data_IF_650478531606
#
_entry.id   IF_650478531606
#
_cell.length_a   1.000
_cell.length_b   1.000
_cell.length_c   1.000
_cell.angle_alpha   90.00
_cell.angle_beta   90.00
_cell.angle_gamma   90.00
#
_symmetry.space_group_name_H-M   'P 1'
#
loop_
_entity.id
_entity.type
_entity.pdbx_description
1 polymer ?
#
# COMPACT_ATOMS: atom_id res chain seq x y z
N UNK A 1 29.03 -33.58 -26.30
CA UNK A 1 28.21 -34.18 -25.46
C UNK A 1 28.69 -33.43 -24.26
N UNK A 2 28.12 -31.95 -23.63
CA UNK A 2 28.28 -31.45 -22.64
C UNK A 2 28.16 -31.90 -21.15
N UNK A 3 29.74 -31.80 -20.28
CA UNK A 3 29.38 -32.26 -18.96
C UNK A 3 28.62 -32.19 -18.08
N UNK A 4 27.67 -32.97 -17.24
CA UNK A 4 26.60 -32.36 -15.90
C UNK A 4 27.75 -31.77 -14.99
N UNK A 5 27.39 -30.78 -14.31
CA UNK A 5 28.18 -29.78 -13.41
C UNK A 5 27.84 -30.91 -12.14
N UNK A 6 28.32 -31.39 -10.95
CA UNK A 6 28.67 -32.18 -9.83
C UNK A 6 27.80 -31.45 -8.85
N UNK A 7 26.59 -31.97 -7.82
CA UNK A 7 25.89 -31.21 -6.71
C UNK A 7 26.62 -31.08 -5.90
N UNK A 8 27.08 -30.14 -5.01
CA UNK A 8 27.84 -29.99 -3.90
C UNK A 8 27.17 -30.22 -2.65
N UNK A 9 27.22 -31.38 -2.03
CA UNK A 9 26.21 -31.58 -1.39
C UNK A 9 26.35 -30.51 0.45
N UNK A 10 25.21 -29.91 0.49
CA UNK A 10 24.80 -29.01 1.70
C UNK A 10 25.57 -29.67 3.02
N UNK A 11 26.17 -28.58 3.85
CA UNK A 11 26.53 -29.04 5.43
C UNK A 11 25.50 -29.37 6.08
N UNK A 12 25.17 -30.03 6.76
CA UNK A 12 24.12 -30.59 7.78
C UNK A 12 24.21 -29.57 8.91
N UNK A 13 22.76 -29.11 8.60
CA UNK A 13 22.13 -28.02 9.48
C UNK A 13 22.12 -28.57 11.06
N UNK A 14 23.10 -26.98 12.22
CA UNK A 14 22.51 -27.52 13.56
C UNK A 14 20.91 -27.75 14.19
N UNK A 15 20.97 -28.90 14.81
CA UNK A 15 19.69 -29.45 15.05
C UNK A 15 18.86 -27.93 15.93
N UNK A 16 17.51 -27.73 15.22
CA UNK A 16 17.42 -27.01 16.06
C UNK A 16 16.66 -27.43 17.35
N UNK A 17 17.15 -26.51 18.21
CA UNK A 17 17.08 -26.70 19.96
C UNK A 17 14.98 -26.82 20.34
N UNK A 18 14.21 -26.33 19.13
CA UNK A 18 13.00 -26.72 19.67
C UNK A 18 12.39 -27.97 18.22
N UNK A 19 11.71 -28.78 19.14
CA UNK A 19 10.87 -29.84 18.76
C UNK A 19 9.27 -29.69 19.07
N UNK A 20 8.36 -29.37 17.56
CA UNK A 20 7.39 -29.24 17.22
C UNK A 20 6.48 -30.16 17.10
N UNK A 21 5.43 -30.17 17.85
CA UNK A 21 4.20 -31.51 17.46
C UNK A 21 3.45 -31.35 16.78
N UNK A 22 2.82 -32.54 16.12
CA UNK A 22 1.78 -32.30 14.72
C UNK A 22 0.39 -31.25 14.84
N UNK A 23 0.94 -30.08 15.88
CA UNK A 23 -0.14 -28.81 16.13
C UNK A 23 0.73 -27.80 16.07
N UNK A 24 2.07 -27.81 15.90
CA UNK A 24 3.14 -26.74 16.22
C UNK A 24 2.93 -26.12 17.09
N UNK A 25 2.71 -26.48 18.57
CA UNK A 25 3.22 -25.92 19.47
C UNK A 25 5.04 -26.60 20.19
N UNK A 26 5.40 -25.84 21.07
CA UNK A 26 6.42 -25.72 21.44
C UNK A 26 6.57 -27.20 22.69
N UNK A 27 7.20 -28.16 22.39
CA UNK A 27 6.78 -29.19 23.48
C UNK A 27 8.44 -28.99 23.92
N UNK A 28 7.93 -28.95 25.43
CA UNK A 28 8.74 -28.42 26.50
C UNK A 28 10.00 -29.85 26.46
N UNK A 29 10.98 -29.49 26.13
CA UNK A 29 12.44 -30.39 26.51
C UNK A 29 12.60 -30.86 27.61
N UNK A 30 12.81 -31.81 28.67
CA UNK A 30 13.28 -31.99 29.92
C UNK A 30 14.33 -31.15 30.21
N UNK A 31 14.68 -30.60 31.03
CA UNK A 31 16.09 -29.11 31.17
C UNK A 31 17.11 -30.58 31.56
N UNK A 32 18.19 -29.64 30.75
CA UNK A 32 19.12 -30.76 31.49
C UNK A 32 19.84 -30.09 32.45
N UNK A 33 19.86 -30.99 33.53
CA UNK A 33 19.84 -30.43 35.28
C UNK A 33 21.66 -29.63 35.18
N UNK A 34 20.74 -27.84 35.72
CA UNK A 34 22.33 -27.35 35.75
C UNK A 34 23.08 -27.51 36.60
N UNK A 35 24.71 -27.40 36.39
CA UNK A 35 25.91 -27.85 37.23
C UNK A 35 25.98 -26.41 38.32
N UNK A 36 26.27 -27.51 39.25
CA UNK A 36 26.49 -26.53 40.65
C UNK A 36 27.23 -25.27 40.74
N UNK A 37 27.18 -24.38 41.29
CA UNK A 37 28.78 -23.33 41.36
C UNK A 37 29.56 -23.89 42.79
N UNK A 38 30.63 -24.10 42.50
CA UNK A 38 31.54 -24.06 43.61
C UNK A 38 31.57 -22.57 43.99
N UNK A 39 31.38 -23.15 45.37
CA UNK A 39 31.91 -21.90 46.64
C UNK A 39 33.05 -21.35 46.63
N UNK A 40 33.80 -20.26 45.93
CA UNK A 40 35.54 -19.87 46.26
C UNK A 40 35.10 -18.86 47.31
N UNK A 41 35.99 -19.71 48.89
CA UNK A 41 36.41 -18.60 49.66
C UNK A 41 37.52 -17.58 48.93
N UNK A 42 37.15 -16.21 49.40
CA UNK A 42 37.79 -14.64 49.30
C UNK A 42 39.49 -15.07 49.91
N UNK A 43 40.72 -15.16 49.59
CA UNK A 43 41.64 -14.23 50.41
C UNK A 43 42.12 -12.43 50.20
N UNK A 44 42.61 -11.73 50.92
CA UNK A 44 43.02 -10.42 50.33
C UNK A 44 43.91 -10.34 50.28
N UNK A 45 44.18 -9.21 49.55
CA UNK A 45 45.69 -8.23 49.28
C UNK A 45 46.72 -8.84 48.28
N UNK A 46 46.77 -8.24 47.41
CA UNK A 46 48.03 -7.62 47.21
C UNK A 46 48.66 -6.90 45.54
N UNK A 47 48.80 -5.49 45.81
CA UNK A 47 49.61 -4.86 44.21
C UNK A 47 49.61 -5.22 42.99
N UNK A 48 48.94 -4.12 41.89
CA UNK A 48 49.80 -2.83 41.60
C UNK A 48 50.10 -4.05 40.22
N UNK A 49 49.42 -4.01 38.89
CA UNK A 49 49.64 -4.05 37.65
C UNK A 49 48.93 -3.51 36.77
N UNK A 50 49.04 -2.67 35.80
CA UNK A 50 47.85 -2.35 34.62
C UNK A 50 46.88 -3.26 33.94
N UNK A 51 46.27 -3.81 33.64
CA UNK A 51 45.43 -4.82 32.96
C UNK A 51 45.27 -3.87 31.23
N UNK A 52 45.47 -4.14 30.53
CA UNK A 52 45.09 -3.69 29.32
C UNK A 52 43.64 -3.83 29.04
N UNK A 53 42.93 -3.05 28.28
CA UNK A 53 41.48 -2.54 28.54
C UNK A 53 41.08 -3.96 27.26
N UNK A 54 40.17 -5.32 28.05
CA UNK A 54 39.61 -6.03 27.23
C UNK A 54 38.68 -5.63 26.03
N UNK A 55 39.29 -6.16 25.23
CA UNK A 55 38.83 -6.41 23.38
C UNK A 55 37.63 -6.84 23.39
N UNK A 56 36.43 -6.89 24.13
CA UNK A 56 35.54 -7.62 24.10
C UNK A 56 34.42 -7.34 23.57
N UNK A 57 34.36 -5.82 23.59
CA UNK A 57 32.92 -4.73 22.59
C UNK A 57 33.27 -4.82 21.44
N UNK A 58 34.02 -5.34 20.49
CA UNK A 58 34.01 -5.77 19.37
C UNK A 58 33.23 -7.17 18.89
N UNK A 59 33.33 -7.76 19.96
CA UNK A 59 32.67 -9.17 19.30
C UNK A 59 31.37 -9.29 19.57
N UNK A 60 30.51 -8.87 20.91
CA UNK A 60 29.37 -8.67 20.81
C UNK A 60 28.44 -7.75 19.81
N UNK A 61 29.31 -6.86 19.64
CA UNK A 61 28.69 -5.40 18.33
C UNK A 61 28.49 -6.24 17.13
N UNK A 62 29.58 -7.28 16.81
CA UNK A 62 29.58 -7.78 15.64
C UNK A 62 28.39 -8.72 15.55
N UNK A 63 28.18 -9.86 16.60
CA UNK A 63 26.99 -10.83 17.00
C UNK A 63 26.02 -10.19 16.82
N UNK A 64 25.82 -8.66 17.69
CA UNK A 64 24.64 -8.01 17.64
C UNK A 64 24.36 -7.70 15.91
N UNK A 65 24.70 -6.66 15.15
CA UNK A 65 24.86 -6.48 13.64
C UNK A 65 24.57 -7.93 12.92
N UNK A 66 25.51 -8.89 12.82
CA UNK A 66 24.77 -10.25 12.24
C UNK A 66 23.65 -10.01 12.99
N UNK A 67 23.09 -10.69 14.30
CA UNK A 67 21.78 -10.89 14.47
C UNK A 67 20.27 -9.64 13.64
N UNK A 68 21.37 -8.60 13.72
CA UNK A 68 20.44 -7.56 13.12
C UNK A 68 20.04 -7.88 11.62
N UNK A 69 20.85 -8.39 11.24
CA UNK A 69 21.50 -8.50 9.49
C UNK A 69 20.39 -9.68 9.12
N UNK A 70 20.40 -10.87 10.00
CA UNK A 70 19.20 -11.72 9.86
C UNK A 70 18.18 -12.29 10.32
N UNK A 71 17.68 -10.89 10.93
CA UNK A 71 16.22 -10.84 11.75
C UNK A 71 15.56 -10.16 10.39
N UNK A 72 16.34 -9.05 9.77
CA UNK A 72 15.91 -8.15 8.65
C UNK A 72 15.85 -8.87 7.06
N UNK A 73 16.74 -9.89 6.79
CA UNK A 73 16.28 -10.89 6.08
C UNK A 73 15.48 -12.27 6.14
N UNK A 74 14.92 -12.10 7.64
CA UNK A 74 14.02 -12.99 7.51
C UNK A 74 12.66 -12.18 7.33
N UNK A 75 12.90 -11.06 7.92
CA UNK A 75 11.59 -9.97 7.77
C UNK A 75 10.94 -9.96 6.39
N UNK A 76 12.24 -9.72 5.64
CA UNK A 76 11.98 -9.10 3.76
C UNK A 76 11.32 -10.55 3.30
N UNK A 77 11.64 -11.66 3.65
CA UNK A 77 11.37 -13.22 3.42
C UNK A 77 9.85 -13.33 3.69
N UNK A 78 9.69 -12.67 4.42
CA UNK A 78 8.22 -13.20 5.16
C UNK A 78 7.69 -12.24 4.57
N UNK A 79 7.71 -10.78 4.66
CA UNK A 79 7.01 -9.58 3.57
C UNK A 79 6.90 -10.16 2.12
N UNK A 80 7.54 -10.32 1.55
CA UNK A 80 7.86 -10.55 -0.07
C UNK A 80 6.80 -12.32 0.13
N UNK A 81 6.80 -13.30 0.79
CA UNK A 81 5.75 -14.13 0.44
C UNK A 81 4.58 -13.45 0.69
N UNK A 82 3.87 -12.93 1.84
CA UNK A 82 2.66 -12.34 1.99
C UNK A 82 2.19 -11.25 0.90
N UNK A 83 3.01 -11.12 0.46
CA UNK A 83 3.04 -10.01 -1.06
C UNK A 83 2.72 -10.86 -1.69
N UNK A 84 3.41 -12.06 -2.18
CA UNK A 84 2.96 -12.85 -3.41
C UNK A 84 2.13 -13.50 -3.68
N UNK A 85 0.97 -13.51 -2.28
CA UNK A 85 -0.37 -14.07 -2.56
C UNK A 85 -1.56 -12.80 -2.37
N UNK A 86 -0.92 -11.44 -2.17
CA UNK A 86 -2.00 -10.32 -2.47
C UNK A 86 -1.58 -9.53 -3.61
N UNK A 87 -2.37 -9.23 -4.11
CA UNK A 87 -2.57 -8.32 -5.31
C UNK A 87 -1.94 -6.75 -4.18
N UNK A 88 -1.50 -6.93 -2.78
CA UNK A 88 -1.12 -5.56 -1.95
C UNK A 88 0.13 -4.61 -3.29
N UNK A 89 1.53 -6.42 -3.19
CA UNK A 89 2.45 -5.60 -3.53
C UNK A 89 3.00 -4.83 -4.75
N UNK A 90 2.75 -5.04 -5.93
CA UNK A 90 2.34 -3.64 -7.22
C UNK A 90 1.72 -3.18 -6.45
N UNK A 91 0.53 -2.80 -5.46
CA UNK A 91 0.11 -1.72 -5.47
C UNK A 91 0.95 -0.57 -4.38
N UNK A 92 1.29 -1.06 -3.88
CA UNK A 92 2.59 -0.26 -2.58
C UNK A 92 3.66 -0.11 -3.26
N UNK A 93 4.10 -1.07 -4.16
CA UNK A 93 4.87 -0.16 -5.28
C UNK A 93 4.81 0.94 -6.01
N UNK A 94 3.66 0.51 -6.07
CA UNK A 94 3.12 2.16 -6.79
C UNK A 94 3.04 3.06 -6.27
N UNK A 95 2.41 2.95 -5.32
CA UNK A 95 2.32 4.30 -4.40
C UNK A 95 4.16 5.00 -4.13
N UNK A 96 4.54 4.01 -3.45
CA UNK A 96 5.93 4.60 -3.19
C UNK A 96 6.83 5.19 -4.66
N UNK A 97 7.01 4.35 -5.68
CA UNK A 97 7.24 5.08 -7.26
C UNK A 97 6.58 6.56 -7.52
N UNK A 98 5.18 6.42 -7.16
CA UNK A 98 4.24 7.90 -7.19
C UNK A 98 4.63 8.75 -6.31
N UNK A 99 5.32 8.52 -4.86
CA UNK A 99 5.82 9.68 -3.89
C UNK A 99 7.45 9.97 -4.32
N UNK A 100 8.43 9.23 -4.85
CA UNK A 100 9.57 9.40 -5.04
C UNK A 100 9.39 10.33 -6.46
N UNK A 101 8.48 10.11 -7.45
CA UNK A 101 8.36 10.73 -8.51
C UNK A 101 8.19 11.99 -8.44
N UNK A 102 6.62 12.42 -7.59
CA UNK A 102 6.28 13.81 -6.97
C UNK A 102 7.79 14.56 -6.36
N UNK A 103 8.06 13.56 -5.17
CA UNK A 103 8.93 14.26 -4.36
C UNK A 103 10.12 15.11 -5.48
N UNK A 104 10.83 14.21 -5.88
CA UNK A 104 11.95 15.17 -7.29
C UNK A 104 11.38 15.88 -8.26
N UNK A 105 10.07 15.94 -8.34
CA UNK A 105 9.42 16.88 -9.62
C UNK A 105 9.40 18.06 -7.87
N UNK A 106 8.94 17.99 -7.19
CA UNK A 106 8.41 19.20 -6.45
C UNK A 106 10.32 19.68 -5.79
N UNK A 107 11.03 18.96 -5.87
CA UNK A 107 12.31 19.62 -5.09
C UNK A 107 12.96 20.19 -6.56
N UNK A 108 12.49 19.92 -7.75
CA UNK A 108 13.19 20.40 -8.62
C UNK A 108 12.52 22.09 -8.98
N UNK A 109 10.92 21.88 -8.99
CA UNK A 109 10.47 23.04 -8.49
C UNK A 109 11.15 24.13 -8.10
N UNK A 110 11.40 24.07 -6.45
CA UNK A 110 11.98 24.77 -5.72
C UNK A 110 13.45 25.52 -5.55
N UNK A 111 13.79 24.38 -6.49
CA UNK A 111 15.29 24.86 -7.16
C UNK A 111 15.26 26.00 -7.86
N UNK A 112 14.28 25.40 -9.13
CA UNK A 112 13.95 26.48 -9.94
C UNK A 112 13.32 28.06 -9.23
N UNK A 113 12.83 27.67 -8.26
CA UNK A 113 12.12 29.12 -7.90
C UNK A 113 13.27 29.99 -6.88
N UNK A 114 13.84 28.76 -6.31
CA UNK A 114 15.09 29.25 -5.42
C UNK A 114 16.47 28.49 -5.47
N UNK A 115 17.27 29.18 -6.55
CA UNK A 115 18.37 28.41 -6.82
C UNK A 115 19.26 28.02 -6.02
N UNK A 116 19.30 29.03 -4.61
CA UNK A 116 19.44 28.42 -3.15
C UNK A 116 19.05 27.16 -2.49
N UNK A 117 18.01 26.63 -2.95
CA UNK A 117 17.36 25.53 -2.15
C UNK A 117 18.22 24.26 -2.37
N UNK A 118 18.80 23.77 -1.68
CA UNK A 118 19.32 22.36 -1.82
C UNK A 118 18.41 21.43 -2.22
N UNK A 119 18.29 20.52 -3.09
CA UNK A 119 17.58 19.55 -3.36
C UNK A 119 17.96 18.42 -2.69
N UNK A 120 17.04 17.70 -1.60
CA UNK A 120 16.57 16.56 -0.75
C UNK A 120 16.56 15.48 -1.69
N UNK A 121 16.97 14.07 -1.27
CA UNK A 121 16.55 12.82 -1.83
C UNK A 121 15.67 12.61 -1.04
N UNK A 122 14.47 11.70 -1.95
CA UNK A 122 13.06 11.07 -1.84
C UNK A 122 13.34 10.41 -0.31
N UNK A 123 14.40 9.81 -0.40
CA UNK A 123 15.07 8.89 1.00
C UNK A 123 15.71 9.35 1.79
N UNK A 124 15.72 9.07 2.99
CA UNK A 124 14.72 7.90 3.68
C UNK A 124 13.16 9.03 3.69
N UNK A 125 12.67 7.96 4.00
CA UNK A 125 10.94 8.27 4.00
C UNK A 125 10.89 8.81 5.65
N UNK A 126 10.66 10.26 5.72
CA UNK A 126 9.92 10.87 7.04
C UNK A 126 8.82 11.34 6.97
N UNK A 127 8.18 11.89 8.24
CA UNK A 127 7.03 12.04 8.47
C UNK A 127 6.70 13.52 7.75
N UNK A 128 8.35 14.24 7.63
CA UNK A 128 7.92 15.65 7.26
C UNK A 128 7.53 15.71 5.76
N UNK A 129 8.44 14.52 5.07
CA UNK A 129 8.37 14.75 3.63
C UNK A 129 6.82 14.21 3.67
N UNK A 130 6.46 12.99 4.06
CA UNK A 130 4.70 12.58 3.46
C UNK A 130 3.94 13.61 4.03
N UNK A 131 4.16 14.25 5.47
CA UNK A 131 3.36 15.40 5.29
C UNK A 131 2.70 16.14 4.18
N UNK A 132 3.88 16.64 3.41
CA UNK A 132 3.78 17.71 2.19
C UNK A 132 3.42 17.38 1.31
N UNK A 133 4.14 15.65 0.95
CA UNK A 133 3.49 15.08 0.03
C UNK A 133 1.58 14.60 0.14
N UNK A 134 1.48 14.19 1.43
CA UNK A 134 -0.25 14.16 1.48
C UNK A 134 -0.91 14.96 1.16
N UNK A 135 -0.53 16.48 1.66
CA UNK A 135 -1.45 17.21 1.53
C UNK A 135 -1.22 17.90 -0.27
N UNK A 136 -0.41 17.38 -0.90
CA UNK A 136 -0.51 17.39 -3.14
C UNK A 136 -1.62 16.32 -3.04
N UNK A 137 -1.65 15.10 -2.41
CA UNK A 137 -2.62 14.13 -2.65
C UNK A 137 -3.57 14.46 -2.37
N UNK A 138 -3.98 15.06 -1.17
CA UNK A 138 -5.30 15.50 -1.04
C UNK A 138 -6.27 16.36 -1.39
N UNK A 139 -5.01 17.43 -2.11
CA UNK A 139 -5.47 18.52 -3.25
C UNK A 139 -5.99 18.69 -4.50
N UNK A 140 -5.07 17.49 -5.19
CA UNK A 140 -4.90 17.17 -6.56
C UNK A 140 -6.29 16.36 -6.94
N UNK A 141 -6.59 16.41 -8.23
CA UNK A 141 -7.83 16.05 -9.16
C UNK A 141 -7.70 14.51 -9.46
N UNK A 142 -8.38 13.49 -9.48
CA UNK A 142 -7.94 11.59 -9.52
C UNK A 142 -7.60 11.81 -10.61
N UNK A 143 -6.79 10.90 -10.51
CA UNK A 143 -6.29 10.82 -12.35
C UNK A 143 -7.17 9.87 -13.41
N UNK A 144 -8.17 9.52 -12.85
CA UNK A 144 -9.11 9.36 -14.29
C UNK A 144 -9.38 10.02 -15.27
N UNK A 145 -8.78 9.63 -16.37
CA UNK A 145 -8.68 10.00 -18.08
C UNK A 145 -10.53 9.53 -18.50
N UNK A 146 -11.46 10.93 -18.24
CA UNK A 146 -12.43 10.39 -18.80
C UNK A 146 -12.15 10.06 -20.48
N UNK A 147 -13.45 9.89 -20.75
CA UNK A 147 -13.32 8.45 -22.42
C UNK A 147 -13.40 10.79 -23.53
N UNK A 148 -13.41 11.24 -22.86
CA UNK A 148 -13.20 12.86 -23.32
C UNK A 148 -12.45 13.82 -22.79
N UNK A 149 -10.87 12.68 -22.28
CA UNK A 149 -9.75 13.52 -21.81
C UNK A 149 -9.91 14.64 -20.93
N UNK A 150 -10.85 15.02 -20.72
CA UNK A 150 -11.08 15.95 -19.05
C UNK A 150 -10.52 15.05 -17.82
N UNK A 151 -10.07 15.72 -16.99
CA UNK A 151 -9.31 15.28 -15.65
C UNK A 151 -10.40 15.33 -15.15
N UNK A 152 -10.71 14.35 -14.30
CA UNK A 152 -11.85 14.14 -12.92
C UNK A 152 -11.63 15.29 -11.84
N UNK A 153 -12.90 15.89 -11.72
CA UNK A 153 -13.04 16.96 -10.34
C UNK A 153 -12.97 16.15 -9.65
N UNK A 154 -12.84 14.82 -8.86
CA UNK A 154 -12.84 14.23 -7.85
C UNK A 154 -11.72 14.06 -7.10
N UNK A 155 -11.57 14.78 -6.42
CA UNK A 155 -10.35 14.16 -5.16
C UNK A 155 -9.85 12.71 -4.99
N UNK A 156 -8.87 12.44 -4.44
CA UNK A 156 -8.74 11.35 -3.88
C UNK A 156 -9.52 11.19 -2.52
N UNK A 157 -10.15 9.96 -2.14
CA UNK A 157 -10.92 9.67 -0.99
C UNK A 157 -9.56 8.84 -0.14
N UNK A 158 -10.54 8.92 1.42
CA UNK A 158 -9.72 8.75 2.53
C UNK A 158 -9.13 7.20 2.40
N UNK A 159 -9.68 6.03 1.94
CA UNK A 159 -9.05 4.86 1.53
C UNK A 159 -7.75 4.83 0.92
N UNK A 160 -7.95 5.70 0.01
CA UNK A 160 -5.90 5.61 -0.99
C UNK A 160 -5.37 6.35 -0.05
N UNK A 161 -5.64 7.62 0.79
CA UNK A 161 -4.47 8.35 1.77
C UNK A 161 -4.18 7.35 2.71
N UNK A 162 -5.26 6.40 3.22
CA UNK A 162 -4.58 5.06 4.36
C UNK A 162 -3.44 4.05 3.45
N UNK A 163 -4.25 3.92 2.35
CA UNK A 163 -3.26 3.01 1.73
C UNK A 163 -1.72 3.43 1.00
N UNK A 164 -1.66 4.77 0.81
CA UNK A 164 -0.87 5.71 0.36
C UNK A 164 0.72 5.58 2.17
N UNK A 165 -0.19 5.73 2.97
CA UNK A 165 0.64 5.79 4.28
C UNK A 165 1.13 4.64 4.42
N UNK A 166 0.14 2.91 4.30
CA UNK A 166 1.00 1.99 4.84
C UNK A 166 1.69 1.63 4.04
N UNK A 167 1.81 1.80 2.69
CA UNK A 167 2.65 1.45 1.41
C UNK A 167 4.18 2.12 1.66
N UNK A 168 4.30 3.43 1.90
CA UNK A 168 5.15 4.22 2.56
C UNK A 168 5.93 3.98 3.85
N UNK A 169 4.61 3.48 4.96
CA UNK A 169 5.57 3.25 6.31
C UNK A 169 6.02 1.66 6.17
N UNK A 170 5.68 0.71 4.71
CA UNK A 170 5.83 -0.40 4.36
C UNK A 170 7.13 -0.49 4.12
N UNK A 171 7.53 0.42 2.97
CA UNK A 171 8.89 0.64 2.47
C UNK A 171 9.83 1.97 3.45
N UNK A 172 9.34 2.56 4.40
CA UNK A 172 9.94 2.86 5.82
C UNK A 172 10.57 1.89 6.54
N UNK A 173 10.05 1.14 7.23
CA UNK A 173 10.04 -0.16 7.50
C UNK A 173 11.33 -1.60 7.16
N UNK A 174 11.25 -1.60 5.60
CA UNK A 174 12.34 -2.36 5.13
C UNK A 174 13.27 -1.61 4.92
N UNK A 175 13.56 -0.14 4.70
CA UNK A 175 14.65 0.06 4.79
C UNK A 175 15.25 1.24 5.82
N UNK A 176 15.05 0.74 6.75
CA UNK A 176 15.19 1.65 8.39
C UNK A 176 16.55 1.46 8.62
N UNK A 177 17.33 0.31 8.54
CA UNK A 177 18.37 -0.27 9.06
C UNK A 177 19.68 0.33 8.19
N UNK A 178 19.24 0.95 7.09
CA UNK A 178 20.24 1.62 6.08
C UNK A 178 19.96 2.93 6.48
N UNK A 179 19.08 3.68 7.53
CA UNK A 179 19.29 5.00 7.70
C UNK A 179 19.35 5.18 9.43
N UNK A 180 19.86 4.22 10.44
CA UNK A 180 19.97 4.18 11.41
C UNK A 180 20.72 5.85 12.13
N UNK A 181 21.28 6.54 11.35
CA UNK A 181 21.92 7.60 12.26
C UNK A 181 20.67 9.37 12.08
N UNK A 182 19.72 8.68 11.15
CA UNK A 182 18.29 9.28 11.43
C UNK A 182 17.41 9.26 11.87
N UNK A 183 17.10 10.03 13.04
CA UNK A 183 16.02 10.20 13.79
C UNK A 183 14.83 9.56 13.41
N UNK A 184 14.45 10.75 12.66
CA UNK A 184 13.20 11.18 11.80
C UNK A 184 12.72 9.87 10.86
N UNK A 185 13.87 8.91 10.52
CA UNK A 185 13.45 7.69 9.85
C UNK A 185 13.19 7.11 10.85
N UNK A 186 13.53 6.88 12.30
CA UNK A 186 13.21 5.49 13.06
C UNK A 186 11.73 5.89 13.60
N UNK A 187 11.20 7.10 13.59
CA UNK A 187 9.73 7.58 13.94
C UNK A 187 8.63 6.77 13.26
N UNK A 188 7.44 6.19 13.20
CA UNK A 188 6.43 5.31 12.65
C UNK A 188 5.81 6.40 11.87
N UNK A 189 5.25 6.37 10.78
CA UNK A 189 4.60 7.50 10.12
C UNK A 189 3.49 7.16 10.78
N UNK A 190 2.44 6.12 10.80
CA UNK A 190 0.96 6.27 11.87
C UNK A 190 1.12 6.89 13.35
N UNK A 191 2.07 7.35 13.66
CA UNK A 191 2.79 8.09 14.80
C UNK A 191 2.81 9.67 15.25
N UNK A 192 2.94 9.98 13.70
CA UNK A 192 2.92 11.47 13.61
C UNK A 192 1.86 12.13 13.52
N UNK A 193 1.57 13.01 14.36
CA UNK A 193 0.65 14.10 14.69
C UNK A 193 0.08 14.80 13.46
N UNK A 194 1.29 14.94 12.77
CA UNK A 194 0.27 15.53 11.40
C UNK A 194 0.17 14.92 10.50
N UNK A 195 0.35 13.37 10.42
CA UNK A 195 -0.29 12.55 9.24
C UNK A 195 -1.59 11.85 9.81
N UNK A 196 -1.60 11.94 11.42
CA UNK A 196 -2.97 11.34 12.05
C UNK A 196 -4.43 12.82 11.36
N UNK A 197 -3.63 14.15 11.51
CA UNK A 197 -4.63 15.19 11.33
C UNK A 197 -4.89 15.07 10.08
N UNK A 198 -4.11 14.82 8.62
CA UNK A 198 -4.03 14.68 7.12
C UNK A 198 -5.64 13.69 7.12
N UNK A 199 -4.72 12.16 7.59
CA UNK A 199 -6.03 11.14 7.58
C UNK A 199 -7.27 11.74 8.18
N UNK A 200 -7.80 12.31 9.49
CA UNK A 200 -8.87 12.20 10.07
C UNK A 200 -9.70 13.77 9.14
N UNK A 201 -8.40 14.55 8.35
CA UNK A 201 -9.37 15.68 8.15
C UNK A 201 -9.57 14.69 6.35
N UNK A 202 -9.05 13.85 5.83
CA UNK A 202 -9.53 13.48 4.57
C UNK A 202 -10.66 12.59 4.91
N UNK A 203 -10.76 11.77 6.28
CA UNK A 203 -12.03 11.05 6.55
C UNK A 203 -13.48 11.68 6.79
N UNK A 204 -13.61 13.26 7.13
CA UNK A 204 -14.10 14.10 7.71
C UNK A 204 -14.44 14.39 6.08
N UNK A 205 -13.91 15.12 4.77
CA UNK A 205 -14.55 15.35 3.62
C UNK A 205 -15.32 13.85 3.08
N UNK A 206 -14.86 12.85 3.04
CA UNK A 206 -14.97 11.80 2.46
C UNK A 206 -16.42 11.43 2.16
N UNK A 207 -17.74 11.72 3.31
CA UNK A 207 -19.25 12.06 3.25
C UNK A 207 -19.61 13.22 2.31
N UNK A 208 -18.63 14.22 2.26
CA UNK A 208 -19.33 15.09 1.19
C UNK A 208 -18.80 14.91 -0.15
N UNK A 209 -17.45 14.08 -0.31
CA UNK A 209 -17.06 13.13 -1.56
C UNK A 209 -18.63 12.60 -2.19
N UNK A 210 -18.54 11.36 -1.19
CA UNK A 210 -19.57 10.69 -1.75
C UNK A 210 -20.94 11.33 -2.12
N UNK A 211 -21.49 11.92 -1.34
CA UNK A 211 -22.89 12.72 -1.77
C UNK A 211 -22.36 13.69 -3.09
N UNK A 212 -21.42 14.24 -3.36
CA UNK A 212 -21.27 14.85 -4.55
C UNK A 212 -20.88 13.73 -5.70
N UNK A 213 -20.52 12.45 -5.64
CA UNK A 213 -20.26 11.53 -6.42
C UNK A 213 -21.63 10.75 -6.72
N UNK A 214 -22.52 10.87 -5.64
CA UNK A 214 -24.17 10.08 -5.70
C UNK A 214 -25.01 11.14 -7.11
N UNK A 215 -24.26 12.77 -6.20
CA UNK A 215 -25.62 13.47 -7.23
C UNK A 215 -24.44 13.74 -8.73
N UNK A 216 -23.79 13.94 -9.01
CA UNK A 216 -22.60 13.48 -10.32
C UNK A 216 -22.86 12.17 -11.08
N UNK A 217 -23.14 11.04 -10.65
CA UNK A 217 -24.11 9.96 -10.90
C UNK A 217 -24.91 9.97 -11.23
N UNK A 218 -26.09 10.11 -10.45
CA UNK A 218 -27.43 11.06 -10.79
C UNK A 218 -27.80 11.73 -11.51
N UNK A 219 -27.07 12.81 -12.21
CA UNK A 219 -27.26 13.94 -12.81
C UNK A 219 -26.57 13.29 -14.57
N UNK A 220 -25.53 12.48 -14.66
CA UNK A 220 -25.07 11.95 -15.77
C UNK A 220 -26.18 10.66 -16.09
N UNK A 221 -26.65 10.06 -15.42
CA UNK A 221 -27.82 8.94 -15.50
C UNK A 221 -28.95 9.37 -16.29
N UNK A 222 -28.98 11.07 -15.82
CA UNK A 222 -30.13 12.22 -16.20
C UNK A 222 -29.91 12.63 -17.64
N UNK A 223 -28.27 12.66 -18.14
CA UNK A 223 -27.78 13.02 -19.27
C UNK A 223 -27.99 11.97 -20.79
N UNK A 224 -28.24 10.57 -20.29
CA UNK A 224 -28.12 9.47 -21.06
C UNK A 224 -29.48 9.03 -20.99
N UNK A 225 -31.14 9.61 -20.54
CA UNK A 225 -32.15 9.05 -20.55
C UNK A 225 -32.49 9.36 -22.04
N UNK A 226 -32.62 8.46 -23.24
CA UNK A 226 -33.90 8.53 -23.87
C UNK A 226 -34.93 9.83 -23.84
N UNK A 227 -34.40 11.10 -24.88
CA UNK A 227 -35.72 12.05 -25.26
C UNK A 227 -36.82 11.15 -25.48
N UNK A 228 -37.98 11.88 -25.36
CA UNK A 228 -39.34 11.03 -25.85
C UNK A 228 -38.96 11.19 -26.75
N UNK A 229 -37.99 12.03 -28.02
CA UNK A 229 -38.42 12.07 -29.13
C UNK A 229 -37.20 11.21 -29.71
N UNK A 230 -36.37 10.82 -28.76
CA UNK A 230 -35.62 9.72 -29.23
C UNK A 230 -36.30 8.07 -29.12
N UNK A 231 -36.83 7.88 -27.56
CA UNK A 231 -37.85 6.90 -28.00
C UNK A 231 -38.73 6.58 -29.04
N UNK A 232 -39.28 7.80 -29.67
CA UNK A 232 -39.99 7.59 -30.63
C UNK A 232 -39.47 7.17 -32.06
N UNK A 233 -38.22 7.76 -31.97
CA UNK A 233 -37.79 7.72 -33.24
C UNK A 233 -36.87 5.77 -33.07
N UNK A 234 -36.69 5.29 -31.95
CA UNK A 234 -36.54 3.99 -31.82
C UNK A 234 -37.40 2.64 -32.01
N UNK A 235 -38.75 3.60 -31.59
CA UNK A 235 -40.01 2.81 -31.19
C UNK A 235 -40.64 2.46 -33.27
N UNK A 236 -40.67 3.71 -33.80
CA UNK A 236 -40.57 3.61 -34.83
C UNK A 236 -39.70 2.89 -36.05
N UNK A 237 -38.66 3.11 -35.74
CA UNK A 237 -37.59 1.84 -36.26
C UNK A 237 -37.94 0.50 -36.26
N UNK A 238 -38.41 0.17 -34.99
CA UNK A 238 -38.96 -1.51 -35.01
C UNK A 238 -40.33 -1.67 -35.85
N UNK A 239 -40.35 -0.80 -36.73
CA UNK A 239 -41.84 -0.91 -37.78
C UNK A 239 -41.21 -0.56 -38.86
N UNK A 240 -39.88 0.10 -39.03
CA UNK A 240 -39.74 0.54 -40.61
C UNK A 240 -38.91 -0.98 -41.71
N UNK A 241 -38.10 -1.64 -40.73
CA UNK A 241 -37.31 -2.62 -41.70
C UNK A 241 -38.23 -4.59 -42.02
N UNK A 242 -39.03 -4.41 -41.49
CA UNK A 242 -39.54 -5.40 -41.61
C UNK A 242 -40.37 -6.00 -43.12
N UNK A 243 -39.75 -7.28 -44.01
CA UNK A 243 -40.77 -7.65 -45.09
C UNK A 243 -41.17 -8.61 -44.97
N UNK A 244 -42.72 -9.14 -45.03
CA UNK A 244 -43.38 -10.57 -44.54
C UNK A 244 -44.41 -10.21 -43.45
N UNK A 245 -45.30 -11.23 -43.41
CA UNK A 245 -46.44 -11.07 -42.10
C UNK A 245 -45.26 -11.81 -41.17
N UNK A 246 -44.45 -12.95 -41.27
CA UNK A 246 -43.85 -13.47 -39.97
C UNK A 246 -42.95 -12.47 -39.10
N UNK A 247 -42.32 -11.35 -40.13
CA UNK A 247 -42.07 -10.23 -39.11
C UNK A 247 -41.96 -9.03 -38.47
N UNK A 248 -43.51 -8.89 -39.01
CA UNK A 248 -44.07 -7.96 -38.17
C UNK A 248 -44.79 -8.38 -36.66
N UNK A 249 -44.97 -9.38 -36.41
CA UNK A 249 -44.63 -9.79 -34.95
C UNK A 249 -43.84 -9.83 -34.11
N UNK A 250 -42.64 -9.66 -34.79
CA UNK A 250 -41.51 -9.17 -34.50
C UNK A 250 -40.87 -7.83 -34.10
N UNK A 251 -40.88 -7.17 -34.90
CA UNK A 251 -40.95 -5.41 -34.45
C UNK A 251 -41.68 -5.16 -33.53
N UNK A 252 -43.57 -5.90 -33.72
CA UNK A 252 -44.42 -5.58 -32.61
C UNK A 252 -44.17 -5.46 -31.26
N UNK A 253 -43.01 -6.97 -31.29
CA UNK A 253 -42.66 -7.44 -29.81
C UNK A 253 -41.49 -6.51 -29.46
N UNK A 254 -40.41 -6.48 -29.74
CA UNK A 254 -39.41 -5.68 -30.06
C UNK A 254 -39.67 -4.04 -29.46
N UNK A 255 -40.72 -3.80 -30.00
CA UNK A 255 -41.50 -2.47 -29.80
C UNK A 255 -41.91 -2.22 -28.73
N UNK A 256 -42.95 -3.49 -28.07
CA UNK A 256 -43.36 -3.72 -26.61
C UNK A 256 -42.49 -3.80 -25.83
N UNK A 257 -41.46 -4.48 -25.76
CA UNK A 257 -40.40 -4.51 -24.72
C UNK A 257 -40.06 -3.17 -24.59
N UNK A 258 -39.41 -2.62 -25.85
CA UNK A 258 -38.42 -0.88 -25.96
C UNK A 258 -39.19 -0.44 -24.83
N UNK A 259 -41.05 0.54 -24.86
CA UNK A 259 -41.80 1.01 -24.59
C UNK A 259 -41.95 0.65 -22.93
N UNK A 260 -42.02 -0.81 -23.24
CA UNK A 260 -42.58 -1.10 -21.60
C UNK A 260 -40.86 -0.73 -20.77
N UNK A 261 -40.02 -1.22 -20.96
CA UNK A 261 -38.76 -0.79 -20.20
C UNK A 261 -38.27 0.21 -19.87
N UNK A 262 -38.82 1.23 -20.97
CA UNK A 262 -38.45 2.76 -20.99
C UNK A 262 -39.75 3.21 -19.75
N UNK A 263 -41.23 2.70 -19.82
CA UNK A 263 -42.07 3.35 -19.03
C UNK A 263 -42.15 3.02 -17.57
N UNK A 264 -41.04 1.71 -17.25
CA UNK A 264 -40.96 1.27 -16.09
C UNK A 264 -39.62 1.93 -15.45
N UNK A 265 -38.42 2.40 -16.41
CA UNK A 265 -37.41 3.06 -15.74
C UNK A 265 -37.88 4.33 -15.36
N UNK A 266 -38.89 5.24 -15.91
CA UNK A 266 -39.17 6.87 -15.73
C UNK A 266 -40.00 6.87 -14.53
N UNK A 267 -40.64 5.64 -13.78
CA UNK A 267 -41.21 5.87 -12.29
C UNK A 267 -40.45 6.55 -11.44
N UNK A 268 -39.45 6.63 -11.63
CA UNK A 268 -38.31 7.73 -10.30
C UNK A 268 -38.57 9.02 -10.36
N UNK A 269 -39.57 9.46 -11.15
CA UNK A 269 -39.44 11.13 -10.62
C UNK A 269 -41.34 10.86 -10.50
N UNK A 270 -41.50 10.99 -8.96
CA UNK A 270 -43.15 11.35 -8.49
C UNK A 270 -43.36 12.87 -8.39
N UNK A 271 -43.48 13.62 -9.24
CA UNK A 271 -44.28 15.23 -8.99
C UNK A 271 -45.47 14.83 -9.36
N UNK A 272 -46.80 14.96 -9.29
CA UNK A 272 -47.66 15.76 -9.47
C UNK A 272 -48.12 17.02 -8.76
#
# INVERSE_FOLDING_TARGET
MPATPARLSAPPLPHSPYRFNANNEVVDNPAPSAPSLPSVVAPATSDGAPTPPITHATGLERSLAELEAESHAIREAFTAEEQSDKATGPTYAHHVRNYEHWWNTSQGHRQNDDPSHTIMPAFPITAAKVTVFLEYEMTRPQKRKREDGTDSTATVGSSDVKQVISALENRRLSTQHNYLDNPAAQIGLHQDYRIQKLESAAEHKEPARVKMAHILKAKGTNADTFTSADVIKCSDWCLTDFKGPTNIWIGLRDRGMLLTSCSVAFRGDGTW
#
